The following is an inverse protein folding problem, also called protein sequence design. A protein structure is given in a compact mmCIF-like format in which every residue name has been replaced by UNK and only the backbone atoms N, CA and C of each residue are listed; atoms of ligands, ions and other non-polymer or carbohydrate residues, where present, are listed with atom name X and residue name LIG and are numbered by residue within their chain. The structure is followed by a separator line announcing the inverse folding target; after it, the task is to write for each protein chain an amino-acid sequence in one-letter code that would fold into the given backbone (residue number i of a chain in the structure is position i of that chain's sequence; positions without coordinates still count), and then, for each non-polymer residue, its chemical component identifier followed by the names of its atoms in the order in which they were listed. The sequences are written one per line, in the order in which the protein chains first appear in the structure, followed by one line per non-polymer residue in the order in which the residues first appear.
data_IF_705742355144
#
_entry.id   IF_705742355144
#
_cell.length_a   1.000
_cell.length_b   1.000
_cell.length_c   1.000
_cell.angle_alpha   90.00
_cell.angle_beta   90.00
_cell.angle_gamma   90.00
#
_symmetry.space_group_name_H-M   'P 1'
#
loop_
_entity.id
_entity.type
_entity.pdbx_description
1 polymer ?
#
# COMPACT_ATOMS: atom_id res chain seq x y z
N UNK A 1 -9.75 -8.71 -0.94
CA UNK A 1 -9.25 -7.33 -0.74
C UNK A 1 -8.29 -7.04 0.16
N UNK A 2 -6.87 -6.14 0.18
CA UNK A 2 -6.64 -5.93 1.54
C UNK A 2 -5.69 -4.44 1.06
N UNK A 3 -4.95 -4.00 2.12
CA UNK A 3 -4.24 -2.75 1.63
C UNK A 3 -3.19 -3.22 2.64
N UNK A 4 -1.89 -2.94 2.45
CA UNK A 4 -0.73 -2.09 3.56
C UNK A 4 -0.21 -1.38 3.25
N UNK A 5 0.38 0.19 3.87
CA UNK A 5 0.79 1.05 3.43
C UNK A 5 0.66 1.87 5.04
N UNK A 6 0.74 3.34 4.34
CA UNK A 6 0.21 4.72 5.31
C UNK A 6 -0.61 5.27 4.90
N UNK A 7 -1.41 5.79 6.26
CA UNK A 7 -2.79 6.31 5.46
C UNK A 7 -2.68 6.98 6.37
N UNK A 8 -4.48 7.98 6.25
CA UNK A 8 -4.61 8.76 7.26
C UNK A 8 -5.73 7.90 7.81
N UNK A 9 -6.07 8.08 9.40
CA UNK A 9 -6.54 7.65 9.84
C UNK A 9 -8.10 7.64 8.85
N UNK A 10 -8.41 6.31 8.95
CA UNK A 10 -10.04 6.15 8.39
C UNK A 10 -10.76 4.71 9.02
N UNK A 11 -11.72 4.91 8.62
CA UNK A 11 -12.22 3.56 9.43
C UNK A 11 -12.82 2.89 8.27
N UNK A 12 -12.91 3.26 7.25
CA UNK A 12 -13.17 2.69 5.42
C UNK A 12 -12.26 2.87 4.68
N UNK A 13 -11.10 2.52 4.87
CA UNK A 13 -10.11 2.48 4.15
C UNK A 13 -9.85 2.14 2.48
N UNK A 14 -10.51 0.89 2.68
CA UNK A 14 -11.24 0.77 0.86
C UNK A 14 -12.21 0.09 0.79
N UNK A 15 -12.64 0.94 -0.75
CA UNK A 15 -14.44 0.96 -0.58
C UNK A 15 -14.62 1.10 -2.29
N UNK A 16 -15.12 -0.55 -2.55
CA UNK A 16 -15.48 -0.85 -3.81
C UNK A 16 -14.17 -0.70 -4.44
N UNK A 17 -13.35 -1.14 -4.20
CA UNK A 17 -11.75 -1.67 -4.81
C UNK A 17 -10.99 -0.19 -5.09
N UNK A 18 -11.60 0.81 -4.45
CA UNK A 18 -10.53 1.57 -4.42
C UNK A 18 -10.17 2.11 -2.90
N UNK A 19 -9.45 3.00 -3.02
CA UNK A 19 -9.19 3.56 -1.73
C UNK A 19 -9.98 4.73 -1.47
N UNK A 20 -10.30 4.90 -0.21
CA UNK A 20 -11.28 6.07 -0.01
C UNK A 20 -10.64 7.32 0.61
N UNK A 21 -9.66 7.19 1.12
CA UNK A 21 -8.70 8.26 1.94
C UNK A 21 -7.18 8.05 1.50
N UNK A 22 -6.37 9.29 1.82
CA UNK A 22 -4.85 9.89 1.67
C UNK A 22 -4.21 8.53 2.10
N UNK A 23 -3.51 7.84 1.42
CA UNK A 23 -2.73 6.34 1.62
C UNK A 23 -1.66 6.60 0.25
N UNK A 24 -0.59 5.77 0.77
CA UNK A 24 0.72 5.47 -0.14
C UNK A 24 0.48 4.03 0.25
N UNK A 25 1.20 2.75 -0.42
CA UNK A 25 0.76 1.63 0.17
C UNK A 25 1.00 0.54 -1.05
N UNK A 26 0.49 -0.63 -0.68
CA UNK A 26 0.12 -1.54 -1.49
C UNK A 26 -1.52 -1.88 -1.33
N UNK A 27 -1.96 -2.50 -2.53
CA UNK A 27 -3.20 -2.76 -2.48
C UNK A 27 -3.71 -4.20 -3.57
N UNK A 28 -4.63 -5.43 -2.92
CA UNK A 28 -5.11 -6.23 -3.85
C UNK A 28 -6.69 -6.20 -3.72
N UNK A 29 -7.18 -5.68 -4.80
CA UNK A 29 -8.70 -5.12 -5.40
C UNK A 29 -9.79 -6.13 -5.86
N UNK A 30 -9.32 -6.97 -5.96
CA UNK A 30 -9.79 -8.24 -6.78
C UNK A 30 -9.75 -9.54 -6.39
N UNK A 31 -10.12 -10.88 -6.43
CA UNK A 31 -9.74 -11.75 -6.11
C UNK A 31 -8.75 -12.66 -6.61
N UNK A 32 -8.14 -11.69 -7.74
CA UNK A 32 -6.57 -12.21 -7.75
C UNK A 32 -5.91 -12.23 -7.06
N UNK A 33 -4.23 -12.82 -7.01
CA UNK A 33 -3.64 -12.88 -6.44
C UNK A 33 -2.72 -11.31 -6.65
N UNK A 34 -3.30 -10.88 -7.13
CA UNK A 34 -2.12 -9.45 -8.25
C UNK A 34 -2.12 -8.20 -6.90
N UNK A 35 -0.86 -7.79 -7.24
CA UNK A 35 -0.55 -6.73 -5.75
C UNK A 35 -0.25 -5.26 -6.90
N UNK A 36 -1.06 -4.30 -6.81
CA UNK A 36 -0.71 -3.02 -7.25
C UNK A 36 -0.37 -1.89 -6.29
N UNK A 37 0.94 -1.33 -6.64
CA UNK A 37 1.14 -0.15 -5.62
C UNK A 37 0.33 1.02 -6.15
N UNK A 38 -0.08 1.67 -4.73
CA UNK A 38 -0.98 3.18 -5.00
C UNK A 38 -0.48 4.10 -4.23
N UNK A 39 -0.90 5.48 -5.05
CA UNK A 39 -0.49 6.63 -4.17
C UNK A 39 -1.96 7.26 -4.23
N UNK A 40 -2.96 7.77 -3.20
CA UNK A 40 -3.92 8.68 -3.18
C UNK A 40 -3.81 9.44 -2.22
N UNK A 41 -4.25 11.04 -3.07
CA UNK A 41 -3.87 12.41 -2.38
C UNK A 41 -5.18 12.89 -1.99
N UNK A 42 -6.14 12.60 -2.03
CA UNK A 42 -7.47 12.69 -2.08
C UNK A 42 -8.50 12.66 -2.54
N UNK A 43 -8.37 13.19 -3.96
CA UNK A 43 -9.38 13.22 -4.99
C UNK A 43 -9.13 12.08 -5.57
N UNK A 44 -7.62 12.27 -5.90
CA UNK A 44 -7.20 11.45 -7.08
C UNK A 44 -6.26 9.94 -6.76
N UNK A 45 -6.26 9.22 -6.96
CA UNK A 45 -5.46 7.91 -6.85
C UNK A 45 -4.49 7.57 -8.25
N UNK A 46 -3.55 6.77 -8.08
CA UNK A 46 -2.27 6.83 -8.99
C UNK A 46 -1.88 5.17 -8.84
N UNK A 47 -2.39 4.62 -9.81
CA UNK A 47 -1.83 2.95 -9.65
C UNK A 47 -1.10 2.06 -10.31
N UNK A 48 0.18 1.46 -10.05
CA UNK A 48 1.00 0.33 -11.07
C UNK A 48 0.58 -0.65 -10.58
N UNK A 49 0.19 -1.11 -11.60
CA UNK A 49 -0.52 -2.45 -11.75
C UNK A 49 0.44 -3.84 -12.04
N UNK A 50 0.49 -4.98 -11.30
CA UNK A 50 0.77 -6.10 -11.48
C UNK A 50 1.98 -6.49 -11.31
N UNK A 51 2.67 -6.02 -10.14
CA UNK A 51 3.96 -5.39 -9.74
C UNK A 51 4.58 -6.83 -9.13
N UNK A 52 3.53 -7.29 -8.52
CA UNK A 52 3.78 -8.90 -8.06
C UNK A 52 2.54 -9.89 -8.05
N UNK A 53 2.89 -11.01 -8.35
CA UNK A 53 1.95 -12.33 -7.68
C UNK A 53 2.16 -12.78 -6.93
N UNK A 54 1.15 -13.07 -5.59
CA UNK A 54 1.44 -13.46 -4.67
C UNK A 54 1.23 -15.73 -5.26
N UNK A 55 1.93 -16.29 -4.31
CA UNK A 55 2.26 -17.32 -4.40
C UNK A 55 1.82 -17.78 -2.71
N UNK A 56 0.98 -19.11 -2.64
CA UNK A 56 -0.11 -19.24 -1.62
C UNK A 56 1.23 -19.99 -0.58
N UNK A 57 1.18 -20.16 0.47
CA UNK A 57 2.33 -20.33 1.66
C UNK A 57 3.80 -19.28 1.48
N UNK A 58 3.49 -18.52 0.58
CA UNK A 58 4.95 -17.95 0.24
C UNK A 58 4.93 -16.75 1.02
N UNK A 59 5.79 -15.97 2.43
CA UNK A 59 6.11 -14.77 2.26
C UNK A 59 6.74 -14.29 1.96
N UNK A 60 6.60 -12.45 1.80
CA UNK A 60 6.63 -11.56 0.77
C UNK A 60 7.47 -10.31 1.15
N UNK A 61 8.53 -9.21 0.93
CA UNK A 61 9.03 -8.31 1.99
C UNK A 61 8.16 -7.46 0.85
N UNK A 62 7.52 -6.58 1.55
CA UNK A 62 6.93 -5.27 0.93
C UNK A 62 7.73 -4.03 1.10
N UNK A 63 8.29 -3.31 0.38
CA UNK A 63 8.46 -1.77 0.98
C UNK A 63 8.51 -0.89 0.34
N UNK A 64 8.01 0.32 1.07
CA UNK A 64 8.14 1.58 0.48
C UNK A 64 9.01 3.39 0.88
N UNK A 65 9.48 3.82 -0.19
CA UNK A 65 10.43 4.39 0.27
C UNK A 65 9.56 6.08 -0.35
N UNK A 66 9.02 6.68 0.48
CA UNK A 66 8.80 7.96 -0.01
C UNK A 66 10.04 9.22 -0.42
N UNK A 67 10.01 9.87 -1.11
CA UNK A 67 11.12 11.07 -1.22
C UNK A 67 10.83 12.13 -1.65
N UNK A 68 10.38 12.85 -0.67
CA UNK A 68 9.71 14.11 -0.45
C UNK A 68 8.13 14.06 -0.57
N UNK A 69 7.76 15.30 -1.47
CA UNK A 69 6.40 14.86 -2.21
C UNK A 69 6.16 14.83 -3.49
N UNK A 70 7.70 14.24 -4.16
CA UNK A 70 7.92 14.13 -5.35
C UNK A 70 7.86 12.56 -6.09
N UNK A 71 8.04 11.38 -5.18
CA UNK A 71 8.03 10.26 -5.69
C UNK A 71 7.50 9.42 -4.17
N UNK A 72 7.08 8.30 -4.66
CA UNK A 72 6.89 6.90 -3.90
C UNK A 72 7.57 5.95 -4.70
N UNK A 73 8.57 4.98 -4.00
CA UNK A 73 9.47 4.12 -4.59
C UNK A 73 8.79 2.91 -4.37
N UNK A 74 8.31 1.78 -4.44
CA UNK A 74 7.78 0.23 -4.21
C UNK A 74 8.77 -1.06 -4.61
N UNK A 75 9.18 -1.75 -3.61
CA UNK A 75 10.07 -2.27 -3.57
C UNK A 75 9.44 -3.59 -3.01
N UNK A 76 9.57 -5.12 -4.27
CA UNK A 76 9.75 -6.14 -3.51
C UNK A 76 10.50 -7.07 -3.58
N UNK A 77 10.73 -7.60 -2.18
CA UNK A 77 12.04 -8.23 -1.72
C UNK A 77 13.25 -7.74 -1.93
N UNK A 78 13.35 -6.91 -1.77
CA UNK A 78 14.53 -5.77 -2.09
C UNK A 78 14.40 -5.07 -3.49
N UNK A 79 14.11 -5.34 -3.95
CA UNK A 79 14.00 -5.13 -5.85
C UNK A 79 12.59 -4.04 -5.86
N UNK A 80 13.00 -2.78 -6.59
CA UNK A 80 12.40 -1.90 -7.38
C UNK A 80 11.48 -2.08 -8.33
N UNK A 81 10.29 -2.39 -7.96
CA UNK A 81 9.43 -2.66 -8.87
C UNK A 81 8.34 -1.49 -9.13
N UNK A 82 8.20 -0.50 -8.58
CA UNK A 82 7.57 0.64 -9.09
C UNK A 82 7.74 2.10 -8.43
N UNK A 83 7.67 2.93 -9.39
CA UNK A 83 8.02 4.70 -8.86
C UNK A 83 6.90 5.39 -9.62
N UNK A 84 5.84 5.95 -8.23
CA UNK A 84 4.91 6.72 -8.65
C UNK A 84 5.09 8.32 -8.64
N UNK A 85 4.91 9.04 -9.40
CA UNK A 85 5.46 10.89 -8.67
C UNK A 85 4.36 11.41 -8.89
N UNK A 86 2.69 11.32 -9.04
CA UNK A 86 1.64 11.80 -8.74
C UNK A 86 0.73 11.03 -7.69
N UNK A 87 0.07 11.87 -7.60
CA UNK A 87 -0.79 11.92 -6.29
C UNK A 87 -0.44 11.20 -5.23
N UNK A 88 0.88 12.40 -4.57
CA UNK A 88 1.41 11.63 -3.38
C UNK A 88 1.13 12.61 -2.06
N UNK A 89 0.77 12.35 -1.07
CA UNK A 89 0.27 12.87 -0.26
C UNK A 89 1.04 13.49 0.38
N UNK A 90 0.62 14.69 0.85
CA UNK A 90 1.52 15.53 1.80
C UNK A 90 0.84 15.66 3.35
N UNK A 91 0.14 14.80 3.45
CA UNK A 91 -0.82 15.19 5.28
C UNK A 91 0.33 13.89 5.69
N UNK A 92 0.03 13.67 7.11
CA UNK A 92 0.66 13.32 8.47
C UNK A 92 -0.12 11.57 8.22
N UNK A 93 0.56 10.57 8.57
CA UNK A 93 -0.02 9.32 7.42
C UNK A 93 0.83 8.55 8.78
N UNK A 94 -0.05 7.20 9.23
CA UNK A 94 0.45 6.38 9.87
C UNK A 94 0.38 4.97 9.39
N UNK A 95 1.08 3.95 9.96
CA UNK A 95 1.30 2.23 9.43
C UNK A 95 -0.31 1.74 9.48
N UNK A 96 -0.86 1.13 8.52
CA UNK A 96 -2.07 0.57 8.00
C UNK A 96 -2.35 -0.51 7.08
N UNK A 97 -2.91 -1.10 8.06
CA UNK A 97 -3.47 -2.58 7.58
C UNK A 97 -4.81 -2.28 7.25
N UNK A 98 -5.44 -2.84 6.22
CA UNK A 98 -6.87 -3.57 6.24
C UNK A 98 -6.85 -4.82 5.54
N UNK A 99 -7.68 -5.64 6.06
CA UNK A 99 -7.94 -7.05 5.22
C UNK A 99 -9.40 -7.38 5.14
N UNK A 100 -9.79 -7.07 3.76
CA UNK A 100 -11.88 -7.28 4.21
C UNK A 100 -11.88 -8.31 2.85
N UNK A 101 -13.13 -8.95 3.09
CA UNK A 101 -13.95 -10.06 2.74
C UNK A 101 -14.73 -9.23 1.37
N UNK A 102 -14.17 -9.68 0.25
CA UNK A 102 -15.39 -9.63 -0.62
C UNK A 102 -16.87 -10.59 -1.30
N UNK A 103 -16.61 -11.24 -0.28
CA UNK A 103 -17.49 -12.83 -0.20
C UNK A 103 -17.70 -13.29 0.94
N UNK A 104 -18.22 -14.45 0.81
CA UNK A 104 -18.53 -15.21 2.42
C UNK A 104 -17.02 -15.65 2.93
N UNK A 105 -16.12 -15.96 1.95
CA UNK A 105 -14.92 -16.69 2.96
C UNK A 105 -14.04 -15.25 3.60
N UNK A 106 -13.94 -15.77 4.99
CA UNK A 106 -12.76 -14.91 5.87
C UNK A 106 -11.61 -14.30 5.11
N UNK A 107 -11.03 -13.36 4.98
CA UNK A 107 -9.62 -13.62 4.13
C UNK A 107 -8.48 -14.08 5.72
N UNK A 108 -7.63 -14.47 5.49
CA UNK A 108 -6.16 -14.64 6.13
C UNK A 108 -5.06 -14.14 5.50
N UNK A 109 -4.45 -12.82 6.60
CA UNK A 109 -2.90 -12.24 6.53
C UNK A 109 -2.43 -12.38 6.92
N UNK A 110 -1.29 -13.17 7.17
CA UNK A 110 -0.19 -13.04 8.13
C UNK A 110 1.05 -12.61 8.12
N UNK A 111 1.55 -11.93 8.97
CA UNK A 111 3.03 -10.71 9.16
C UNK A 111 3.32 -11.57 9.76
N UNK A 112 5.30 -11.41 9.60
CA UNK A 112 5.98 -11.80 9.98
C UNK A 112 6.46 -10.33 11.01
N UNK A 113 6.65 -9.55 10.79
CA UNK A 113 7.03 -8.04 11.30
C UNK A 113 6.42 -6.80 10.13
N UNK A 114 6.52 -5.63 10.72
CA UNK A 114 6.67 -4.44 10.31
C UNK A 114 7.58 -3.30 11.31
N UNK A 115 7.80 -2.62 10.12
CA UNK A 115 9.00 -1.63 10.51
C UNK A 115 8.62 -0.12 9.79
N UNK A 116 8.66 0.78 10.54
CA UNK A 116 8.82 1.85 9.38
C UNK A 116 9.59 3.46 10.14
N UNK A 117 10.10 3.83 9.65
CA UNK A 117 11.42 4.91 10.08
C UNK A 117 11.06 6.08 9.17
N UNK A 118 11.20 7.17 10.09
CA UNK A 118 11.73 8.38 9.32
C UNK A 118 12.89 9.06 9.59
N UNK A 119 13.97 9.39 8.47
CA UNK A 119 14.84 10.35 8.93
C UNK A 119 14.66 11.31 9.72
N UNK A 120 15.45 11.94 10.55
CA UNK A 120 15.49 13.23 11.47
C UNK A 120 16.14 13.85 10.03
N UNK A 121 15.92 15.28 9.62
CA UNK A 121 16.56 16.19 9.35
C UNK A 121 17.57 16.98 10.25
N UNK A 122 18.73 16.44 10.25
CA UNK A 122 20.12 17.30 10.90
C UNK A 122 20.16 18.95 11.29
N UNK A 123 18.84 19.68 10.87
CA UNK A 123 18.93 20.98 10.36
C UNK A 123 18.26 21.56 11.71
#
# INVERSE_FOLDING_TARGET
EFFFGLAITDTSLIAGSALSSQAIGFKSVTDDNVLLATCKDGSSETTASSIHTFVTGTYVKLGVKIVGTSAAKFYVDGVLVATITANIPTTEMRVSFVCQSGGTTSPVAAFDWVAAWQPRDAG
#
